data_IF_523438423345
#
_entry.id   IF_523438423345
#
_cell.length_a   1.000
_cell.length_b   1.000
_cell.length_c   1.000
_cell.angle_alpha   90.00
_cell.angle_beta   90.00
_cell.angle_gamma   90.00
#
_symmetry.space_group_name_H-M   'P 1'
#
loop_
_entity.id
_entity.type
_entity.pdbx_description
1 polymer ?
#
# COMPACT_ATOMS: atom_id res chain seq x y z
N UNK A 1 19.76 -19.81 -2.41
CA UNK A 1 18.71 -18.98 -2.28
C UNK A 1 18.08 -18.42 -3.64
N UNK A 2 16.96 -17.95 -3.71
CA UNK A 2 16.08 -16.79 -4.48
C UNK A 2 15.61 -15.58 -3.72
N UNK A 3 16.04 -14.15 -3.68
CA UNK A 3 15.35 -13.50 -3.96
C UNK A 3 15.03 -12.66 -4.98
N UNK A 4 13.59 -12.08 -4.78
CA UNK A 4 13.80 -11.08 -5.31
C UNK A 4 13.23 -10.01 -4.82
N UNK A 5 13.91 -8.32 -6.07
CA UNK A 5 14.07 -7.35 -5.10
C UNK A 5 13.31 -6.23 -5.70
N UNK A 6 12.43 -5.91 -5.13
CA UNK A 6 11.76 -4.69 -5.70
C UNK A 6 12.67 -3.33 -5.23
N UNK A 7 12.69 -2.10 -6.40
CA UNK A 7 13.36 -0.98 -5.89
C UNK A 7 12.36 0.02 -6.50
N UNK A 8 11.91 0.75 -5.38
CA UNK A 8 10.74 1.50 -5.07
C UNK A 8 11.66 3.25 -6.20
N UNK A 9 10.57 4.18 -6.38
CA UNK A 9 11.05 5.21 -7.88
C UNK A 9 11.93 5.92 -7.09
N UNK A 10 11.62 6.46 -5.49
CA UNK A 10 13.15 7.51 -4.96
C UNK A 10 14.38 6.83 -4.35
N UNK A 11 13.89 5.59 -5.02
CA UNK A 11 15.65 4.56 -4.55
C UNK A 11 16.35 4.72 -6.36
N UNK A 12 15.67 5.06 -7.10
CA UNK A 12 15.94 5.09 -8.88
C UNK A 12 15.74 6.39 -9.57
N UNK A 13 15.96 7.42 -8.90
CA UNK A 13 15.95 9.03 -9.00
C UNK A 13 16.83 9.03 -9.61
N UNK A 14 18.11 9.13 -9.83
CA UNK A 14 19.24 9.49 -10.13
C UNK A 14 20.43 8.38 -10.84
N UNK A 15 21.42 8.65 -11.04
CA UNK A 15 22.69 7.80 -11.19
C UNK A 15 23.27 7.69 -9.80
N UNK A 16 23.11 8.16 -9.00
CA UNK A 16 23.88 7.93 -7.60
C UNK A 16 22.77 7.03 -6.82
N UNK A 17 21.61 6.69 -6.73
CA UNK A 17 20.52 5.79 -5.94
C UNK A 17 20.63 4.73 -6.68
N UNK A 18 20.86 4.67 -7.98
CA UNK A 18 21.30 3.42 -8.95
C UNK A 18 22.76 2.93 -8.29
N UNK A 19 23.69 3.57 -8.01
CA UNK A 19 24.85 3.26 -7.93
C UNK A 19 24.68 2.51 -6.29
N UNK A 20 23.81 2.84 -5.53
CA UNK A 20 23.30 2.17 -4.26
C UNK A 20 22.84 0.76 -3.97
N UNK A 21 21.61 1.21 -5.23
CA UNK A 21 20.93 -0.41 -5.44
C UNK A 21 21.43 -1.40 -6.07
N UNK A 22 22.88 -0.75 -6.99
CA UNK A 22 23.71 -1.83 -7.79
C UNK A 22 24.73 -2.48 -6.51
N UNK A 23 24.93 -1.67 -5.64
CA UNK A 23 25.93 -2.04 -4.55
C UNK A 23 25.15 -2.82 -3.51
N UNK A 24 23.52 -2.42 -3.28
CA UNK A 24 22.52 -3.76 -2.62
C UNK A 24 22.40 -4.62 -3.30
N UNK A 25 22.65 -4.62 -4.70
CA UNK A 25 21.94 -6.05 -5.26
C UNK A 25 23.38 -6.75 -5.28
N UNK A 26 24.54 -6.47 -5.36
CA UNK A 26 25.93 -7.29 -5.64
C UNK A 26 26.38 -7.57 -3.92
N UNK A 27 25.83 -7.20 -3.15
CA UNK A 27 26.21 -7.87 -1.61
C UNK A 27 25.81 -9.12 -1.10
N UNK A 28 24.58 -9.44 -2.07
CA UNK A 28 24.27 -10.63 -1.77
C UNK A 28 23.53 -11.39 -2.98
N UNK A 29 24.50 -12.28 -3.85
CA UNK A 29 23.97 -13.28 -4.93
C UNK A 29 22.71 -13.74 -4.58
N UNK A 30 22.11 -14.04 -3.84
CA UNK A 30 20.48 -14.39 -4.11
C UNK A 30 19.66 -13.20 -4.60
N UNK A 31 19.94 -12.38 -4.51
CA UNK A 31 19.06 -11.15 -5.26
C UNK A 31 19.25 -10.97 -6.79
N UNK A 32 18.68 -12.12 -7.16
CA UNK A 32 18.55 -12.91 -8.44
C UNK A 32 18.22 -11.92 -9.52
N UNK A 33 17.04 -12.03 -8.87
CA UNK A 33 15.92 -10.77 -9.76
C UNK A 33 15.22 -9.68 -9.35
N UNK A 34 15.28 -8.50 -10.08
CA UNK A 34 15.39 -7.46 -10.09
C UNK A 34 14.24 -6.60 -10.55
N UNK A 35 13.45 -5.70 -9.77
CA UNK A 35 12.17 -5.37 -9.99
C UNK A 35 12.00 -3.38 -9.92
N UNK A 36 12.35 -3.45 -11.02
CA UNK A 36 12.82 -1.35 -10.55
C UNK A 36 10.98 -1.07 -11.09
N UNK A 37 10.94 0.08 -10.43
CA UNK A 37 10.42 0.89 -10.58
C UNK A 37 10.82 2.42 -11.51
N UNK A 38 10.03 2.97 -12.00
CA UNK A 38 10.39 4.68 -12.76
C UNK A 38 10.84 5.33 -11.94
N UNK A 39 12.03 6.31 -12.49
CA UNK A 39 12.59 7.05 -11.79
C UNK A 39 11.53 8.09 -10.76
N UNK A 40 11.90 8.26 -9.65
CA UNK A 40 11.19 9.00 -9.05
C UNK A 40 11.52 10.61 -8.82
N UNK A 41 10.98 11.86 -7.72
CA UNK A 41 11.73 12.66 -8.18
C UNK A 41 13.51 12.61 -6.93
N UNK A 42 13.97 13.78 -7.71
CA UNK A 42 15.17 13.80 -7.21
C UNK A 42 15.40 14.82 -6.18
N UNK A 43 14.15 15.69 -5.71
CA UNK A 43 14.24 16.63 -4.81
C UNK A 43 12.94 16.99 -4.68
N UNK A 44 12.25 17.32 -3.98
CA UNK A 44 10.97 18.01 -3.04
C UNK A 44 10.03 18.38 -4.62
N UNK A 45 10.39 19.61 -5.37
CA UNK A 45 9.41 20.25 -6.51
C UNK A 45 9.94 19.39 -7.84
N UNK A 46 10.84 18.15 -7.65
CA UNK A 46 10.97 17.78 -8.44
C UNK A 46 9.79 16.92 -9.55
N UNK A 47 10.06 16.71 -10.64
CA UNK A 47 8.93 16.13 -11.13
C UNK A 47 9.03 14.06 -11.61
N UNK A 48 8.04 13.41 -11.04
CA UNK A 48 8.05 12.18 -11.39
C UNK A 48 8.37 11.94 -12.98
N UNK A 49 9.03 10.50 -13.56
CA UNK A 49 8.97 10.30 -14.61
C UNK A 49 7.88 9.83 -15.20
N UNK A 50 6.94 9.02 -14.63
CA UNK A 50 5.27 8.74 -14.69
C UNK A 50 4.71 9.88 -14.97
N UNK A 51 4.54 11.23 -14.01
CA UNK A 51 4.02 11.81 -14.39
C UNK A 51 4.01 12.89 -15.50
N UNK A 52 5.50 13.01 -15.70
CA UNK A 52 6.04 13.45 -17.41
C UNK A 52 5.56 12.79 -18.32
N UNK A 53 5.27 11.46 -18.43
CA UNK A 53 4.92 10.91 -19.24
C UNK A 53 3.49 10.49 -19.86
N UNK A 54 2.39 10.90 -18.52
CA UNK A 54 0.64 11.20 -18.96
C UNK A 54 0.98 12.18 -19.31
N UNK A 55 2.17 13.76 -18.95
CA UNK A 55 1.78 14.85 -19.48
C UNK A 55 1.78 14.71 -20.86
N UNK A 56 3.07 14.38 -21.39
CA UNK A 56 3.58 14.30 -22.73
C UNK A 56 2.16 13.35 -23.24
N UNK A 57 1.56 12.70 -23.34
CA UNK A 57 0.87 11.87 -23.34
C UNK A 57 0.01 12.35 -24.08
N UNK A 58 -0.67 13.23 -22.70
CA UNK A 58 -2.19 14.23 -22.56
C UNK A 58 -1.57 15.24 -24.11
N UNK A 59 -0.34 15.83 -24.30
CA UNK A 59 -0.23 16.51 -25.15
C UNK A 59 -0.73 15.94 -26.74
N UNK A 60 -0.58 14.56 -26.86
CA UNK A 60 -0.16 14.16 -27.94
C UNK A 60 -1.85 13.67 -28.41
N UNK A 61 -2.79 13.37 -26.97
CA UNK A 61 -4.58 12.99 -27.07
C UNK A 61 -4.93 14.56 -27.69
N UNK A 62 -4.05 16.29 -27.34
CA UNK A 62 -4.51 17.34 -27.88
C UNK A 62 -4.07 17.77 -29.08
N UNK A 63 -3.60 16.50 -29.51
CA UNK A 63 -2.81 16.84 -31.15
C UNK A 63 -2.07 17.71 -31.28
N UNK A 64 -0.96 18.08 -30.20
CA UNK A 64 0.12 18.94 -29.93
C UNK A 64 1.30 18.63 -30.36
N UNK A 65 2.60 19.35 -30.47
CA UNK A 65 3.62 18.71 -30.76
C UNK A 65 4.36 18.34 -29.52
N UNK A 66 4.62 16.97 -29.28
CA UNK A 66 5.09 16.11 -28.00
C UNK A 66 6.93 16.33 -27.87
N UNK A 67 7.83 16.78 -29.08
CA UNK A 67 9.21 17.12 -28.86
C UNK A 67 9.95 17.59 -27.41
N UNK A 68 9.08 18.43 -27.35
CA UNK A 68 9.95 18.89 -25.92
C UNK A 68 9.80 18.47 -25.17
N UNK A 69 8.61 17.82 -24.62
CA UNK A 69 8.03 16.92 -23.35
C UNK A 69 8.58 15.58 -23.42
N UNK A 70 8.87 15.06 -24.77
CA UNK A 70 9.35 13.88 -24.88
C UNK A 70 10.96 14.24 -24.41
N UNK A 71 11.19 14.87 -25.42
CA UNK A 71 13.08 15.11 -25.25
C UNK A 71 13.59 15.58 -23.87
N UNK A 72 12.35 16.39 -22.75
CA UNK A 72 12.79 16.08 -21.53
C UNK A 72 12.78 15.34 -20.66
N UNK A 73 12.11 14.31 -21.20
CA UNK A 73 11.90 12.89 -20.42
C UNK A 73 13.14 12.03 -20.99
N UNK A 74 14.14 11.95 -22.56
CA UNK A 74 15.28 11.36 -22.71
C UNK A 74 16.19 11.67 -21.71
N UNK A 75 16.17 13.62 -21.74
CA UNK A 75 17.11 13.87 -20.88
C UNK A 75 17.34 13.20 -19.50
N UNK A 76 16.08 13.43 -18.73
CA UNK A 76 16.04 12.61 -17.80
C UNK A 76 16.91 11.20 -17.89
N UNK A 77 16.82 10.44 -18.66
CA UNK A 77 17.05 8.75 -18.81
C UNK A 77 18.85 8.95 -19.03
N UNK A 78 19.34 9.74 -19.61
CA UNK A 78 20.02 9.98 -20.36
C UNK A 78 21.28 10.36 -19.02
N UNK A 79 20.90 11.53 -18.19
CA UNK A 79 21.78 11.83 -17.23
C UNK A 79 21.88 10.82 -16.48
N UNK A 80 20.91 9.67 -15.61
CA UNK A 80 21.06 8.16 -15.04
C UNK A 80 22.29 7.21 -15.98
N UNK A 81 22.33 7.54 -17.03
CA UNK A 81 23.60 6.38 -18.20
C UNK A 81 24.88 7.12 -17.86
N UNK A 82 24.67 8.88 -18.13
CA UNK A 82 26.23 8.90 -18.43
C UNK A 82 26.28 9.17 -16.79
N UNK A 83 25.74 9.19 -15.85
CA UNK A 83 26.18 9.12 -14.43
C UNK A 83 26.59 7.63 -14.06
N UNK A 84 26.25 6.80 -14.40
CA UNK A 84 26.42 5.04 -14.22
C UNK A 84 27.63 5.17 -15.54
N UNK A 85 28.25 6.16 -16.33
CA UNK A 85 29.31 5.64 -17.34
C UNK A 85 28.54 4.37 -18.44
N UNK A 86 27.38 3.89 -18.36
CA UNK A 86 27.23 3.22 -19.74
C UNK A 86 27.19 3.44 -21.35
N UNK A 87 27.86 2.62 -21.74
CA UNK A 87 27.36 2.76 -23.68
C UNK A 87 26.41 2.51 -24.08
N UNK A 88 25.18 2.82 -23.12
CA UNK A 88 23.52 2.44 -23.85
C UNK A 88 23.39 3.69 -24.24
N UNK A 89 22.39 3.79 -25.43
CA UNK A 89 21.36 4.53 -25.94
C UNK A 89 19.88 4.66 -25.66
N UNK A 90 19.02 4.99 -25.86
CA UNK A 90 17.88 4.64 -25.43
C UNK A 90 17.18 4.92 -26.47
N UNK A 91 17.87 5.92 -27.87
CA UNK A 91 16.96 6.58 -29.19
C UNK A 91 15.86 5.64 -29.64
N UNK A 92 16.15 4.59 -30.26
CA UNK A 92 15.53 3.47 -30.78
C UNK A 92 14.54 3.66 -30.04
N UNK A 93 14.29 3.23 -28.13
CA UNK A 93 12.92 3.08 -27.78
C UNK A 93 11.91 4.50 -27.31
N UNK A 94 13.30 5.38 -27.23
CA UNK A 94 12.19 7.19 -27.82
C UNK A 94 11.52 7.51 -29.02
N UNK A 95 12.35 6.40 -30.03
CA UNK A 95 11.43 7.16 -31.71
C UNK A 95 10.38 6.23 -31.60
N UNK A 96 9.97 4.80 -30.96
CA UNK A 96 9.17 4.02 -30.76
C UNK A 96 7.90 4.53 -30.12
N UNK A 97 8.63 4.84 -28.82
CA UNK A 97 7.69 5.65 -28.17
C UNK A 97 7.05 7.04 -28.33
N UNK A 98 7.74 7.78 -29.11
CA UNK A 98 7.15 9.06 -29.91
C UNK A 98 5.90 8.50 -30.87
N UNK A 99 6.19 7.69 -31.92
CA UNK A 99 5.33 6.79 -32.85
C UNK A 99 3.98 6.26 -32.05
N UNK A 100 3.90 5.31 -30.67
CA UNK A 100 2.70 5.04 -30.34
C UNK A 100 1.98 5.71 -29.57
N UNK A 101 2.98 7.17 -28.89
CA UNK A 101 2.13 8.27 -28.11
C UNK A 101 1.55 9.19 -29.23
N UNK A 102 1.69 9.33 -30.83
CA UNK A 102 1.58 9.97 -32.05
C UNK A 102 -0.08 9.32 -32.31
N UNK A 103 0.60 7.21 -32.38
CA UNK A 103 -0.35 7.16 -32.61
C UNK A 103 -1.77 6.63 -31.80
N UNK A 104 -1.30 7.43 -30.25
CA UNK A 104 -2.95 7.13 -29.30
C UNK A 104 -2.95 5.74 -28.62
N UNK A 105 -1.75 4.99 -28.23
CA UNK A 105 -1.83 3.55 -27.60
C UNK A 105 -1.83 3.41 -26.57
N UNK A 106 -2.79 4.49 -26.34
CA UNK A 106 -3.41 4.69 -24.83
C UNK A 106 -2.39 4.83 -23.12
N UNK A 107 -3.29 5.08 -22.44
CA UNK A 107 -2.53 5.79 -20.82
C UNK A 107 -1.76 4.70 -20.41
N UNK A 108 -1.61 3.40 -20.40
CA UNK A 108 -1.19 2.48 -19.71
C UNK A 108 -0.19 1.95 -20.21
N UNK A 109 -0.21 2.25 -21.80
CA UNK A 109 1.52 2.36 -22.78
C UNK A 109 1.98 3.34 -21.83
N UNK A 110 1.62 4.51 -22.14
CA UNK A 110 2.42 5.62 -21.87
C UNK A 110 2.96 5.19 -20.22
N UNK A 111 2.15 4.93 -19.06
CA UNK A 111 2.91 4.96 -18.01
C UNK A 111 3.77 4.18 -17.81
N UNK A 112 3.34 3.11 -18.44
CA UNK A 112 4.20 1.97 -18.52
C UNK A 112 5.68 2.12 -19.11
N UNK A 113 6.04 3.46 -20.02
CA UNK A 113 7.27 2.97 -20.26
C UNK A 113 8.13 4.17 -20.15
N UNK A 114 7.81 4.23 -18.50
CA UNK A 114 8.93 4.96 -17.35
C UNK A 114 9.48 3.87 -16.79
N UNK A 115 8.52 2.26 -16.13
CA UNK A 115 9.41 1.24 -15.77
C UNK A 115 10.28 0.85 -16.88
N UNK A 116 9.84 0.47 -17.92
CA UNK A 116 10.89 -0.08 -18.87
C UNK A 116 11.81 0.26 -19.56
N UNK A 117 11.94 1.34 -19.58
CA UNK A 117 13.08 2.11 -19.96
C UNK A 117 14.09 2.25 -18.74
N UNK A 118 13.58 2.06 -17.70
CA UNK A 118 14.58 2.10 -16.49
C UNK A 118 15.00 0.73 -16.27
N UNK A 119 14.26 -0.46 -16.42
CA UNK A 119 14.75 -1.55 -16.48
C UNK A 119 15.68 -1.92 -17.61
N UNK A 120 15.59 -1.88 -18.49
CA UNK A 120 16.60 -1.76 -19.73
C UNK A 120 18.03 -1.26 -19.28
N UNK A 121 18.13 -0.02 -18.51
CA UNK A 121 19.26 0.63 -17.70
C UNK A 121 19.66 -0.44 -16.86
N UNK A 122 19.04 -0.30 -16.15
CA UNK A 122 19.09 -1.58 -14.70
C UNK A 122 19.79 -2.58 -15.32
N UNK A 123 19.06 -3.65 -15.93
CA UNK A 123 19.55 -4.60 -16.61
C UNK A 123 21.31 -4.71 -17.29
N UNK A 124 21.35 -3.53 -18.05
CA UNK A 124 22.55 -3.23 -18.51
C UNK A 124 23.60 -2.71 -17.58
N UNK A 125 23.70 -2.04 -16.44
CA UNK A 125 23.99 -1.57 -15.40
C UNK A 125 24.37 -2.86 -14.46
N UNK A 126 23.63 -4.12 -14.19
CA UNK A 126 24.04 -4.96 -13.45
C UNK A 126 24.51 -6.17 -14.58
N UNK A 127 24.25 -6.25 -15.63
CA UNK A 127 24.87 -7.37 -16.70
C UNK A 127 23.84 -8.75 -16.57
N UNK A 128 22.51 -7.89 -15.94
CA UNK A 128 21.39 -9.08 -15.61
C UNK A 128 20.52 -9.14 -17.59
N UNK A 129 19.72 -10.43 -17.67
CA UNK A 129 19.02 -10.30 -18.72
C UNK A 129 17.65 -9.28 -18.57
N UNK A 130 17.46 -8.56 -19.53
CA UNK A 130 16.23 -8.24 -19.25
C UNK A 130 14.95 -8.52 -19.97
N UNK A 131 13.73 -8.82 -19.36
CA UNK A 131 12.49 -9.22 -19.90
C UNK A 131 11.52 -8.44 -19.74
N UNK A 132 11.02 -8.19 -20.85
CA UNK A 132 9.71 -7.05 -20.87
C UNK A 132 8.53 -7.74 -19.97
N UNK A 133 8.11 -7.11 -19.08
CA UNK A 133 7.20 -7.12 -18.32
C UNK A 133 5.77 -7.65 -19.28
N UNK A 134 5.27 -7.08 -20.34
CA UNK A 134 4.49 -7.21 -21.18
C UNK A 134 4.53 -8.67 -21.68
N UNK A 135 5.36 -9.80 -21.50
CA UNK A 135 5.87 -10.54 -22.06
C UNK A 135 5.60 -11.83 -21.22
N UNK A 136 5.17 -11.27 -19.58
CA UNK A 136 5.26 -12.31 -18.62
C UNK A 136 4.33 -12.11 -18.05
N UNK A 137 3.97 -11.34 -17.33
CA UNK A 137 2.37 -10.33 -17.04
C UNK A 137 1.42 -10.64 -17.80
N UNK A 138 0.03 -11.53 -17.50
CA UNK A 138 -0.96 -11.60 -17.96
C UNK A 138 -2.13 -11.03 -17.53
N UNK A 139 -2.89 -10.00 -18.04
CA UNK A 139 -4.55 -9.80 -17.90
C UNK A 139 -5.26 -10.81 -18.78
N UNK A 140 -6.48 -10.71 -18.06
CA UNK A 140 -7.40 -11.39 -19.11
C UNK A 140 -7.95 -10.45 -20.10
N UNK A 141 -9.31 -10.62 -21.25
CA UNK A 141 -9.99 -10.23 -21.37
C UNK A 141 -10.48 -8.63 -21.42
N UNK A 142 -10.66 -8.50 -19.74
CA UNK A 142 -11.44 -7.73 -18.86
C UNK A 142 -11.04 -6.65 -18.21
N UNK A 143 -9.44 -6.70 -18.18
CA UNK A 143 -8.21 -6.46 -17.98
C UNK A 143 -7.81 -6.28 -16.78
N UNK A 144 -8.44 -7.72 -16.43
CA UNK A 144 -7.81 -8.05 -14.59
C UNK A 144 -6.73 -9.19 -14.16
N UNK A 145 -6.02 -9.27 -13.59
CA UNK A 145 -4.49 -9.84 -13.48
C UNK A 145 -4.84 -11.27 -13.58
N UNK A 146 -4.40 -11.97 -14.60
CA UNK A 146 -4.69 -13.58 -14.52
C UNK A 146 -3.39 -13.96 -13.65
N UNK A 147 -3.39 -14.36 -12.51
CA UNK A 147 -2.22 -14.77 -11.64
C UNK A 147 -2.04 -16.49 -12.69
N UNK A 148 -2.79 -17.13 -12.85
CA UNK A 148 -2.46 -18.64 -13.13
C UNK A 148 -1.70 -18.64 -14.62
N UNK A 149 -2.54 -17.80 -15.42
CA UNK A 149 -1.41 -17.84 -16.46
C UNK A 149 -0.09 -17.02 -16.45
N UNK A 150 0.10 -15.59 -15.52
CA UNK A 150 1.16 -15.27 -15.45
C UNK A 150 2.27 -16.29 -14.94
N UNK A 151 1.69 -17.20 -13.80
CA UNK A 151 2.64 -17.96 -13.07
C UNK A 151 3.12 -19.19 -14.19
N UNK A 152 2.25 -19.37 -15.32
CA UNK A 152 2.80 -20.69 -16.11
C UNK A 152 4.01 -19.91 -17.37
N UNK A 153 3.30 -18.63 -17.55
CA UNK A 153 4.52 -17.97 -18.50
C UNK A 153 5.82 -17.99 -17.86
N UNK A 154 5.71 -17.39 -16.32
CA UNK A 154 6.96 -16.70 -16.14
C UNK A 154 7.57 -18.05 -15.50
N UNK A 155 7.12 -19.20 -15.01
CA UNK A 155 7.83 -20.99 -15.01
C UNK A 155 8.30 -20.84 -16.32
N UNK A 156 7.69 -21.12 -17.08
CA UNK A 156 8.75 -21.30 -18.95
C UNK A 156 10.02 -20.42 -19.25
N UNK A 157 9.54 -19.10 -19.28
CA UNK A 157 10.52 -18.18 -19.39
C UNK A 157 11.74 -18.23 -18.18
N UNK A 158 11.03 -18.19 -17.12
CA UNK A 158 12.35 -18.29 -16.52
C UNK A 158 13.46 -19.21 -16.03
N UNK A 159 13.01 -20.71 -16.55
CA UNK A 159 13.59 -21.71 -16.66
C UNK A 159 14.63 -21.74 -16.67
N UNK A 160 15.36 -21.14 -17.72
CA UNK A 160 16.74 -20.94 -18.01
C UNK A 160 17.96 -19.76 -17.80
N UNK A 161 17.09 -18.78 -16.86
CA UNK A 161 17.84 -17.89 -16.49
C UNK A 161 17.71 -17.15 -15.02
N UNK A 162 19.04 -17.42 -14.96
CA UNK A 162 19.70 -17.34 -13.74
C UNK A 162 19.62 -15.90 -13.40
N UNK A 163 19.51 -14.67 -13.95
CA UNK A 163 19.38 -13.51 -12.83
C UNK A 163 18.55 -12.58 -14.18
N UNK A 164 17.81 -11.75 -13.93
CA UNK A 164 16.78 -10.74 -14.85
C UNK A 164 16.08 -9.72 -13.61
N UNK A 165 16.11 -8.71 -14.99
CA UNK A 165 15.50 -7.57 -14.61
C UNK A 165 14.01 -7.60 -15.21
N UNK A 166 13.20 -7.53 -14.18
CA UNK A 166 11.52 -7.55 -14.91
C UNK A 166 11.50 -5.66 -14.52
N UNK A 167 10.73 -5.09 -15.40
CA UNK A 167 10.21 -3.89 -15.36
C UNK A 167 8.47 -3.91 -14.48
N UNK A 168 8.56 -3.19 -13.50
CA UNK A 168 7.46 -3.26 -12.73
C UNK A 168 6.17 -2.23 -13.11
N UNK A 169 4.92 -2.53 -12.87
CA UNK A 169 3.79 -1.49 -12.65
C UNK A 169 2.97 -2.25 -13.98
N UNK A 170 3.34 -3.15 -15.07
CA UNK A 170 2.70 -3.44 -16.43
C UNK A 170 2.65 -5.00 -16.35
N UNK A 171 1.77 -5.01 -17.11
CA UNK A 171 1.80 -6.19 -18.52
C UNK A 171 0.97 -6.58 -19.46
N UNK A 172 0.56 -7.30 -20.14
CA UNK A 172 -0.55 -7.02 -21.52
C UNK A 172 -1.56 -8.06 -21.41
N UNK A 173 -2.25 -7.69 -22.08
CA UNK A 173 -3.66 -8.37 -22.15
C UNK A 173 -3.47 -8.80 -23.84
N UNK A 174 -4.64 -10.11 -23.87
CA UNK A 174 -4.36 -11.20 -24.87
C UNK A 174 -4.15 -10.57 -26.36
N UNK A 175 -4.76 -9.40 -26.30
CA UNK A 175 -4.74 -8.17 -27.87
C UNK A 175 -3.22 -7.55 -27.93
N UNK A 176 -2.55 -7.97 -27.05
CA UNK A 176 -0.95 -7.17 -26.51
C UNK A 176 -1.08 -6.33 -26.69
N UNK A 177 -2.06 -5.46 -25.63
CA UNK A 177 -1.94 -3.78 -25.59
C UNK A 177 -2.07 -4.33 -24.06
N UNK A 178 -0.84 -2.97 -23.77
CA UNK A 178 -0.25 -3.18 -22.40
C UNK A 178 -1.32 -2.73 -21.22
N UNK A 179 -1.25 -3.03 -20.30
CA UNK A 179 -2.20 -2.97 -18.99
C UNK A 179 -1.32 -2.83 -18.13
N UNK A 180 -1.61 -1.50 -16.90
CA UNK A 180 -0.99 -1.07 -16.12
C UNK A 180 -1.74 -1.64 -14.58
N UNK A 181 -1.14 -1.70 -13.82
CA UNK A 181 -2.11 -2.16 -12.13
C UNK A 181 -2.25 -0.84 -11.63
N UNK A 182 -3.55 -0.36 -10.64
CA UNK A 182 -4.15 0.38 -10.71
C UNK A 182 -3.34 1.21 -9.83
N UNK A 183 -2.45 0.61 -9.05
CA UNK A 183 -2.09 1.13 -7.43
C UNK A 183 -0.88 0.21 -6.79
N UNK A 184 0.11 0.54 -6.43
CA UNK A 184 1.73 -0.16 -6.26
C UNK A 184 2.24 -0.75 -6.90
N UNK A 185 2.02 -0.71 -8.35
CA UNK A 185 2.05 -1.84 -9.47
C UNK A 185 3.09 -2.31 -9.68
N UNK A 186 4.25 -1.88 -9.06
CA UNK A 186 5.74 -2.18 -9.16
C UNK A 186 6.17 -3.25 -8.01
N UNK A 187 5.25 -2.85 -6.72
CA UNK A 187 5.42 -3.73 -5.34
C UNK A 187 4.63 -5.28 -6.03
N UNK A 188 3.28 -4.67 -6.22
CA UNK A 188 2.71 -6.29 -6.99
C UNK A 188 3.37 -6.98 -7.96
N UNK A 189 4.26 -6.35 -8.92
CA UNK A 189 4.81 -6.99 -9.77
C UNK A 189 5.81 -7.62 -9.29
N UNK A 190 6.67 -7.46 -7.86
CA UNK A 190 7.84 -7.59 -7.25
C UNK A 190 7.22 -9.08 -6.81
N UNK A 191 6.07 -8.83 -6.58
CA UNK A 191 5.34 -9.80 -5.52
C UNK A 191 4.58 -11.33 -6.60
N UNK A 192 3.90 -10.58 -7.88
CA UNK A 192 3.99 -11.82 -8.50
C UNK A 192 5.14 -12.41 -9.33
N UNK A 193 6.29 -11.71 -9.35
CA UNK A 193 7.64 -12.35 -9.96
C UNK A 193 8.01 -13.54 -8.77
N UNK A 194 8.14 -12.72 -7.85
CA UNK A 194 8.36 -13.53 -6.36
C UNK A 194 7.64 -14.96 -5.96
N UNK A 195 6.25 -14.72 -6.38
CA UNK A 195 5.30 -16.15 -6.25
C UNK A 195 6.04 -16.95 -7.30
N UNK A 196 6.08 -16.68 -8.86
CA UNK A 196 6.06 -17.30 -10.08
C UNK A 196 7.21 -17.86 -9.86
N UNK A 197 8.27 -17.55 -9.06
CA UNK A 197 9.93 -18.32 -8.93
C UNK A 197 9.75 -18.98 -7.91
N UNK A 198 8.82 -19.16 -6.82
CA UNK A 198 8.81 -19.52 -5.50
C UNK A 198 10.11 -19.24 -5.22
N UNK A 199 10.33 -17.97 -4.98
CA UNK A 199 11.35 -17.15 -4.41
C UNK A 199 11.46 -17.43 -2.50
N UNK A 200 12.36 -17.58 -2.14
CA UNK A 200 12.35 -17.94 -0.67
C UNK A 200 11.92 -16.52 0.47
N UNK A 201 12.25 -15.40 -0.99
CA UNK A 201 12.13 -14.00 0.22
C UNK A 201 12.41 -13.07 -0.98
N UNK A 202 11.18 -12.14 -0.81
CA UNK A 202 10.32 -11.07 -1.17
C UNK A 202 11.15 -9.52 -0.15
N UNK A 203 12.15 -9.19 -1.03
CA UNK A 203 12.63 -7.54 -0.60
C UNK A 203 11.74 -6.89 -1.41
N UNK A 204 11.36 -5.85 -0.82
CA UNK A 204 10.94 -4.55 -1.26
C UNK A 204 12.02 -2.89 -0.24
N UNK A 205 12.18 -2.91 -1.66
CA UNK A 205 13.18 -1.66 -1.04
C UNK A 205 12.55 -0.19 -1.37
N UNK A 206 12.85 0.50 -0.51
CA UNK A 206 12.43 2.00 -0.16
C UNK A 206 12.83 3.12 -0.05
N UNK A 207 12.32 3.86 0.56
CA UNK A 207 13.30 5.49 1.44
C UNK A 207 12.98 5.01 2.83
N UNK A 208 12.18 4.39 3.86
CA UNK A 208 12.05 4.08 5.35
C UNK A 208 12.47 2.77 5.55
N UNK A 209 12.86 2.33 6.38
CA UNK A 209 13.79 1.30 7.65
C UNK A 209 12.52 0.22 7.71
N UNK A 210 11.59 -0.05 6.85
CA UNK A 210 10.35 -0.35 7.28
C UNK A 210 8.57 -0.08 7.98
N UNK A 211 8.43 -0.46 9.00
CA UNK A 211 7.27 0.05 9.84
C UNK A 211 7.56 0.54 11.69
N UNK A 212 7.02 1.32 11.46
CA UNK A 212 6.72 2.01 13.04
C UNK A 212 5.76 1.74 13.85
N UNK A 213 6.17 1.15 14.65
CA UNK A 213 4.96 1.29 16.23
C UNK A 213 3.99 2.25 15.90
N UNK A 214 4.09 3.26 15.92
CA UNK A 214 3.59 4.48 15.75
C UNK A 214 3.43 5.46 14.64
N UNK A 215 3.27 5.98 14.36
CA UNK A 215 3.41 7.55 13.32
C UNK A 215 4.79 7.96 13.84
N UNK A 216 5.58 8.40 13.16
CA UNK A 216 6.94 9.13 13.48
C UNK A 216 6.43 10.63 13.62
N UNK A 217 5.13 11.09 12.84
CA UNK A 217 5.12 12.28 12.89
C UNK A 217 3.98 12.93 14.58
N UNK A 218 3.25 11.67 14.88
CA UNK A 218 2.96 11.98 16.25
C UNK A 218 3.82 11.54 17.38
N UNK A 219 4.96 10.27 17.56
CA UNK A 219 5.09 9.93 18.59
C UNK A 219 6.87 10.01 17.89
N UNK A 220 7.54 11.01 18.57
CA UNK A 220 8.96 11.11 18.29
C UNK A 220 9.71 9.67 18.47
N UNK A 221 10.76 9.66 17.73
CA UNK A 221 11.51 8.31 18.40
C UNK A 221 10.34 6.73 18.44
N UNK A 222 9.20 6.55 17.22
CA UNK A 222 8.21 5.67 17.64
C UNK A 222 9.64 4.37 17.13
N UNK A 223 9.49 3.44 17.91
CA UNK A 223 9.85 1.88 17.76
C UNK A 223 10.00 0.95 16.46
N UNK A 224 11.05 0.68 15.78
CA UNK A 224 10.94 0.32 14.48
C UNK A 224 10.09 -1.63 14.46
N UNK A 225 9.47 -1.86 14.03
CA UNK A 225 8.58 -3.18 13.76
C UNK A 225 9.19 -4.37 13.07
N UNK A 226 10.37 -5.14 14.30
CA UNK A 226 10.79 -6.14 13.35
C UNK A 226 10.47 -7.42 12.67
N UNK A 227 9.08 -8.08 13.18
CA UNK A 227 8.29 -8.55 12.75
C UNK A 227 7.37 -8.57 12.61
N UNK A 228 6.29 -8.08 11.47
CA UNK A 228 4.44 -8.12 11.49
C UNK A 228 3.81 -9.36 10.85
N UNK A 229 3.23 -10.13 11.11
CA UNK A 229 2.40 -10.77 10.53
C UNK A 229 1.47 -10.04 9.39
N UNK A 230 1.15 -10.69 8.47
CA UNK A 230 0.34 -10.10 7.41
C UNK A 230 -1.20 -9.85 8.13
N UNK A 231 -1.95 -10.44 9.19
CA UNK A 231 -3.20 -10.26 10.07
C UNK A 231 -2.85 -8.37 10.70
N UNK A 232 -1.62 -8.58 11.46
CA UNK A 232 -1.28 -7.24 11.72
C UNK A 232 -1.11 -6.25 10.94
N UNK A 233 -0.50 -6.76 10.20
CA UNK A 233 -0.44 -5.39 8.71
C UNK A 233 -1.48 -5.13 8.23
N UNK A 234 -2.49 -5.34 8.11
CA UNK A 234 -3.97 -5.38 7.21
C UNK A 234 -4.56 -4.22 8.50
N UNK A 235 -4.41 -4.36 9.55
CA UNK A 235 -4.96 -3.84 10.59
C UNK A 235 -4.85 -2.48 11.03
N UNK A 236 -3.05 -2.03 10.71
CA UNK A 236 -1.89 -1.25 10.40
C UNK A 236 -2.39 -0.22 9.67
N UNK A 237 -2.43 -1.02 8.17
CA UNK A 237 -2.38 -0.75 7.11
C UNK A 237 -3.90 -0.17 6.60
N UNK A 238 -5.24 -0.66 7.39
CA UNK A 238 -6.24 0.21 6.88
C UNK A 238 -6.55 1.27 7.87
N UNK A 239 -5.69 1.24 8.80
CA UNK A 239 -5.79 2.75 9.89
C UNK A 239 -4.84 3.41 9.60
N UNK A 240 -4.35 3.88 8.01
CA UNK A 240 -3.36 4.60 7.96
C UNK A 240 -1.82 4.46 7.90
N UNK A 241 -0.99 3.20 8.75
CA UNK A 241 0.51 3.04 8.28
C UNK A 241 0.61 2.06 7.36
N UNK A 242 0.69 3.00 6.33
CA UNK A 242 0.94 2.19 4.82
C UNK A 242 2.12 2.46 4.41
N UNK A 243 3.00 1.70 4.52
CA UNK A 243 4.44 1.55 3.23
C UNK A 243 4.10 0.78 2.23
N UNK A 244 3.36 -0.10 2.15
CA UNK A 244 3.14 -1.38 1.08
C UNK A 244 1.49 -1.33 0.77
N UNK A 245 1.20 -1.32 -0.43
CA UNK A 245 -0.22 -1.61 -0.56
C UNK A 245 -0.28 -3.20 -0.76
N UNK A 246 -1.87 -3.20 -0.04
CA UNK A 246 -2.51 -4.43 0.06
C UNK A 246 -1.94 -5.23 -1.11
N UNK A 247 -2.69 -5.18 -2.38
CA UNK A 247 -2.35 -5.29 -3.41
C UNK A 247 -0.93 -6.45 -3.85
N UNK A 248 0.06 -5.75 -3.25
CA UNK A 248 1.30 -6.21 -3.17
C UNK A 248 1.48 -7.18 -1.97
N UNK A 249 0.61 -7.58 -1.52
CA UNK A 249 0.58 -8.76 -0.64
C UNK A 249 0.38 -9.63 -1.03
N UNK A 250 -0.78 -9.91 -1.81
CA UNK A 250 -1.42 -11.00 -2.03
C UNK A 250 -1.11 -11.90 -2.51
N UNK A 251 -0.09 -11.93 -3.54
CA UNK A 251 0.86 -13.15 -4.35
C UNK A 251 1.34 -13.54 -3.80
N UNK A 252 2.52 -13.40 -3.00
CA UNK A 252 3.37 -13.61 -2.14
C UNK A 252 2.63 -14.43 -0.50
N UNK A 253 2.11 -13.97 -0.05
CA UNK A 253 1.24 -14.62 1.04
C UNK A 253 0.27 -15.77 0.58
N UNK A 254 -0.03 -15.86 -0.62
CA UNK A 254 -0.65 -17.12 -1.03
C UNK A 254 0.55 -18.06 -1.60
N UNK A 255 1.58 -17.44 -1.89
CA UNK A 255 2.89 -18.60 -1.61
C UNK A 255 3.91 -18.29 -0.27
N UNK A 256 3.42 -18.43 0.61
CA UNK A 256 3.73 -18.31 1.76
C UNK A 256 5.04 -17.50 2.10
N UNK A 257 5.66 -16.71 0.68
CA UNK A 257 6.93 -16.08 0.61
C UNK A 257 7.50 -15.09 1.67
N UNK A 258 8.14 -15.02 2.84
CA UNK A 258 8.17 -13.21 3.56
C UNK A 258 8.46 -12.37 2.71
N UNK A 259 7.93 -10.93 3.34
CA UNK A 259 8.32 -10.21 2.68
C UNK A 259 9.28 -9.20 3.78
N UNK A 260 10.40 -8.53 3.16
CA UNK A 260 11.26 -7.72 3.92
C UNK A 260 11.11 -6.36 3.48
N UNK A 261 10.98 -5.81 4.41
CA UNK A 261 10.35 -4.23 3.63
C UNK A 261 12.11 -3.17 4.35
N UNK A 262 12.72 -2.99 3.17
CA UNK A 262 14.11 -2.38 3.45
C UNK A 262 14.63 -1.10 3.05
N UNK A 263 15.60 -0.03 3.30
CA UNK A 263 15.68 1.41 3.40
C UNK A 263 16.69 1.13 2.27
N UNK A 264 16.76 2.03 1.18
CA UNK A 264 18.29 1.82 0.36
C UNK A 264 19.23 2.55 0.76
N UNK A 265 19.01 3.75 1.22
CA UNK A 265 19.49 4.68 1.88
C UNK A 265 19.89 4.54 3.22
N UNK A 266 19.93 3.04 3.71
CA UNK A 266 20.40 2.88 5.15
C UNK A 266 20.56 0.91 5.18
N UNK A 267 20.86 0.34 4.21
CA UNK A 267 20.58 -1.04 3.56
C UNK A 267 21.57 -1.69 4.97
N UNK A 268 22.20 -1.66 5.80
CA UNK A 268 22.13 -2.21 7.05
C UNK A 268 21.04 -2.37 8.10
N UNK A 269 20.10 -1.83 8.11
CA UNK A 269 19.08 -1.79 8.72
C UNK A 269 18.28 -3.22 8.55
N UNK A 270 17.79 -3.49 9.77
CA UNK A 270 17.05 -5.09 9.04
C UNK A 270 16.01 -4.72 8.45
N UNK A 271 15.09 -3.56 8.53
CA UNK A 271 13.80 -3.13 8.32
C UNK A 271 12.55 -4.01 9.11
N UNK A 272 11.30 -4.42 8.45
CA UNK A 272 10.38 -5.04 8.67
C UNK A 272 9.97 -6.44 8.16
N UNK A 273 10.20 -7.55 8.69
CA UNK A 273 9.90 -8.52 7.83
C UNK A 273 7.89 -8.89 8.14
N UNK A 274 7.72 -9.51 7.38
CA UNK A 274 6.55 -9.48 7.12
C UNK A 274 6.13 -11.27 6.65
N UNK A 275 5.12 -11.80 7.96
CA UNK A 275 4.82 -13.21 7.74
C UNK A 275 3.67 -13.92 7.88
N UNK A 276 3.25 -14.76 7.32
CA UNK A 276 2.37 -15.29 7.76
C UNK A 276 1.83 -15.74 9.11
N UNK A 277 2.78 -16.36 9.55
CA UNK A 277 3.30 -16.83 11.12
C UNK A 277 4.11 -16.76 11.60
N UNK A 278 4.74 -16.16 13.20
CA UNK A 278 5.32 -16.28 13.31
C UNK A 278 5.33 -17.01 15.03
N UNK A 279 6.06 -18.06 15.35
CA UNK A 279 5.97 -18.04 16.83
C UNK A 279 6.88 -17.15 17.96
N UNK A 280 7.44 -16.35 17.27
CA UNK A 280 7.95 -15.18 17.97
C UNK A 280 6.75 -14.02 18.85
N UNK A 281 7.11 -14.09 19.86
CA UNK A 281 6.74 -13.35 20.83
C UNK A 281 7.21 -11.84 20.21
N UNK A 282 6.12 -10.67 20.09
CA UNK A 282 6.94 -9.64 19.97
C UNK A 282 7.54 -8.81 20.85
N UNK A 283 8.41 -7.94 21.09
CA UNK A 283 9.31 -7.71 21.90
C UNK A 283 8.34 -6.48 22.92
N UNK A 284 7.40 -6.06 22.36
CA UNK A 284 6.33 -4.86 23.69
C UNK A 284 4.78 -6.02 22.99
N UNK A 285 4.06 -6.12 23.70
CA UNK A 285 2.74 -6.44 23.57
C UNK A 285 1.98 -5.92 22.72
N UNK A 286 1.99 -4.99 22.08
CA UNK A 286 1.37 -4.47 21.29
C UNK A 286 2.23 -4.13 19.93
N UNK A 287 2.00 -4.35 18.84
CA UNK A 287 3.14 -4.77 17.73
C UNK A 287 2.87 -2.95 17.09
N UNK A 288 2.06 -2.27 17.22
CA UNK A 288 2.13 -0.56 16.47
C UNK A 288 0.54 -0.34 16.51
N UNK A 289 0.56 0.94 16.92
CA UNK A 289 -0.79 2.07 16.88
C UNK A 289 -0.71 2.95 15.78
N UNK A 290 -2.01 2.74 15.22
CA UNK A 290 -2.49 3.69 13.66
C UNK A 290 -3.66 4.22 14.15
N UNK A 291 -4.31 4.89 13.33
CA UNK A 291 -5.94 5.35 13.38
C UNK A 291 -5.18 6.82 11.93
N UNK A 292 -6.73 7.06 12.20
CA UNK A 292 -7.38 8.02 10.94
C UNK A 292 -8.14 9.01 12.08
N UNK A 293 -8.69 10.15 11.29
CA UNK A 293 -9.46 10.95 11.62
C UNK A 293 -10.66 11.72 10.29
N UNK A 294 -11.63 11.96 10.98
CA UNK A 294 -13.20 12.46 9.65
C UNK A 294 -13.76 11.28 9.77
N UNK A 295 -14.27 10.72 11.19
CA UNK A 295 -15.37 9.92 10.91
C UNK A 295 -17.01 10.42 11.60
N UNK A 296 -17.51 9.91 11.06
CA UNK A 296 -19.34 10.27 11.85
C UNK A 296 -19.98 9.18 12.50
N UNK A 297 -20.78 8.93 13.72
CA UNK A 297 -21.37 8.25 14.18
C UNK A 297 -22.48 8.39 14.07
N UNK A 298 -22.86 7.58 13.93
CA UNK A 298 -24.37 7.85 13.29
C UNK A 298 -25.50 6.79 14.30
N UNK A 299 -26.09 7.64 15.39
CA UNK A 299 -26.59 6.52 16.30
C UNK A 299 -28.54 6.44 16.40
N UNK A 300 -28.48 5.44 16.28
CA UNK A 300 -30.13 4.79 15.76
C UNK A 300 -30.58 4.75 16.79
N UNK A 301 -31.51 4.89 17.75
CA UNK A 301 -32.33 4.42 18.79
C UNK A 301 -33.65 4.05 18.99
N UNK A 302 -33.99 2.70 19.20
CA UNK A 302 -35.21 2.04 18.74
C UNK A 302 -35.27 1.03 20.12
N UNK A 303 -36.95 1.57 20.81
CA UNK A 303 -37.42 0.85 21.91
C UNK A 303 -37.38 -0.73 20.96
N UNK A 304 -37.13 -1.77 21.77
CA UNK A 304 -37.84 -3.09 21.66
C UNK A 304 -36.52 -3.17 19.79
N UNK A 305 -35.64 -2.70 19.78
CA UNK A 305 -34.63 -2.93 18.24
C UNK A 305 -34.23 -4.36 18.36
N UNK A 306 -33.69 -5.04 19.62
CA UNK A 306 -33.34 -6.55 19.36
C UNK A 306 -34.28 -7.45 19.34
N UNK A 307 -35.80 -7.24 19.26
CA UNK A 307 -36.85 -7.96 19.15
C UNK A 307 -37.43 -7.67 17.82
N UNK A 308 -36.88 -6.86 16.87
CA UNK A 308 -37.13 -6.67 15.41
C UNK A 308 -36.21 -7.51 14.50
N UNK A 309 -36.94 -9.11 13.93
CA UNK A 309 -36.12 -9.61 13.22
C UNK A 309 -35.57 -8.57 11.91
N UNK A 310 -33.64 -8.52 11.35
CA UNK A 310 -33.54 -8.00 10.16
C UNK A 310 -33.85 -6.16 10.80
N UNK A 311 -33.71 -6.16 11.88
CA UNK A 311 -33.41 -4.53 12.14
C UNK A 311 -31.82 -3.59 11.12
N UNK A 312 -30.54 -4.74 12.06
CA UNK A 312 -29.62 -4.09 11.70
C UNK A 312 -29.36 -4.14 10.24
N UNK A 313 -29.98 -5.63 9.38
CA UNK A 313 -29.95 -5.57 7.76
C UNK A 313 -30.85 -4.34 7.31
N UNK A 314 -31.50 -4.02 7.94
CA UNK A 314 -32.33 -3.06 6.79
C UNK A 314 -31.55 -1.65 6.96
N UNK A 315 -31.11 -1.56 8.37
CA UNK A 315 -30.06 0.14 8.71
C UNK A 315 -29.23 -0.20 7.80
N UNK A 316 -28.34 -1.09 7.18
CA UNK A 316 -27.30 -1.80 6.67
C UNK A 316 -27.04 -1.71 4.82
N UNK A 317 -28.79 -1.59 4.65
CA UNK A 317 -29.06 -1.61 3.46
C UNK A 317 -29.01 0.12 3.03
N UNK A 318 -29.34 0.81 3.81
CA UNK A 318 -29.48 1.90 3.24
C UNK A 318 -28.30 2.17 3.14
N UNK A 319 -26.86 2.00 3.49
CA UNK A 319 -25.55 2.44 3.48
C UNK A 319 -25.04 1.74 2.11
N UNK A 320 -25.41 0.47 2.07
CA UNK A 320 -25.42 -0.18 0.87
C UNK A 320 -25.83 0.33 -0.64
N UNK A 321 -27.17 0.90 -0.48
CA UNK A 321 -27.54 1.63 -1.63
C UNK A 321 -27.51 3.29 -1.91
N UNK A 322 -26.34 3.53 -0.64
CA UNK A 322 -26.11 4.81 -0.92
C UNK A 322 -24.40 4.65 -1.33
N UNK A 323 -23.63 3.56 -1.24
CA UNK A 323 -22.43 3.43 -1.29
C UNK A 323 -21.67 4.21 -0.52
N UNK A 324 -21.83 4.36 0.88
CA UNK A 324 -21.11 4.24 2.02
C UNK A 324 -20.32 3.27 2.70
N UNK A 325 -19.13 3.05 2.84
CA UNK A 325 -19.08 1.91 3.13
C UNK A 325 -18.76 2.12 4.46
N UNK A 326 -19.04 0.82 5.67
CA UNK A 326 -19.29 0.50 7.27
C UNK A 326 -18.30 0.74 7.66
N UNK A 327 -17.31 1.30 8.69
CA UNK A 327 -16.43 0.86 9.68
C UNK A 327 -16.09 0.31 10.48
N UNK A 328 -17.30 0.38 11.41
CA UNK A 328 -17.43 -0.40 12.37
C UNK A 328 -19.12 0.55 12.88
N UNK A 329 -19.48 -0.96 13.73
CA UNK A 329 -21.14 -1.15 13.97
C UNK A 329 -21.67 -1.48 15.23
N UNK A 330 -21.10 -0.66 16.67
CA UNK A 330 -21.27 -1.12 18.02
C UNK A 330 -22.81 -1.20 18.36
N UNK A 331 -23.54 -2.22 18.88
CA UNK A 331 -25.07 -2.43 19.00
C UNK A 331 -25.10 -2.82 20.74
N UNK A 332 -26.35 -2.01 21.07
CA UNK A 332 -26.97 -2.23 22.21
C UNK A 332 -27.94 -3.10 22.25
N UNK A 333 -28.91 -2.87 23.08
CA UNK A 333 -30.35 -3.44 23.18
C UNK A 333 -31.81 -2.85 22.21
N UNK A 334 -31.38 -1.49 22.41
CA UNK A 334 -31.95 -0.50 22.01
C UNK A 334 -31.21 0.55 21.22
N UNK A 335 -30.47 0.32 20.79
CA UNK A 335 -29.00 0.90 20.21
C UNK A 335 -28.26 0.84 19.19
N UNK A 336 -28.21 1.20 17.59
CA UNK A 336 -27.22 0.97 17.30
C UNK A 336 -26.65 2.33 16.52
N UNK A 337 -24.88 2.06 16.75
CA UNK A 337 -24.43 3.32 16.00
C UNK A 337 -23.32 2.56 14.80
N UNK A 338 -23.80 3.46 13.45
CA UNK A 338 -22.80 2.92 12.78
C UNK A 338 -21.54 4.38 12.39
N UNK A 339 -20.49 3.82 11.94
CA UNK A 339 -19.46 4.56 12.18
C UNK A 339 -18.84 4.75 10.65
N UNK A 340 -19.14 6.21 10.04
CA UNK A 340 -18.82 5.83 8.67
C UNK A 340 -17.78 7.20 8.10
N UNK A 341 -17.04 7.25 7.16
CA UNK A 341 -16.04 7.80 6.68
C UNK A 341 -17.21 9.67 6.28
N UNK A 342 -16.44 10.65 7.08
CA UNK A 342 -17.49 11.70 6.99
C UNK A 342 -17.24 12.34 4.84
N UNK A 343 -16.36 11.92 4.48
CA UNK A 343 -16.48 12.57 3.00
C UNK A 343 -16.62 11.73 2.44
N UNK A 344 -17.67 10.25 2.86
CA UNK A 344 -18.23 9.82 2.11
C UNK A 344 -19.91 9.79 2.38
N UNK A 345 -19.95 10.48 3.15
CA UNK A 345 -21.74 10.82 4.13
C UNK A 345 -22.02 12.24 4.01
N UNK A 346 -21.07 13.19 4.13
CA UNK A 346 -21.90 14.59 4.33
C UNK A 346 -22.84 14.95 2.85
N UNK A 347 -22.13 14.96 1.78
CA UNK A 347 -23.17 15.09 0.37
C UNK A 347 -24.40 14.21 0.11
N UNK A 348 -24.61 13.20 1.02
CA UNK A 348 -25.54 11.86 1.55
C UNK A 348 -26.15 12.16 2.57
N UNK A 349 -25.98 13.20 3.68
CA UNK A 349 -26.26 13.02 5.09
C UNK A 349 -27.88 12.79 4.80
N UNK A 350 -28.83 13.89 4.74
CA UNK A 350 -30.14 14.06 4.45
C UNK A 350 -30.93 13.10 3.74
N UNK A 351 -30.43 12.22 2.71
CA UNK A 351 -30.80 11.04 1.73
C UNK A 351 -30.68 10.27 2.79
N UNK A 352 -29.54 9.64 3.28
CA UNK A 352 -29.29 8.64 4.38
C UNK A 352 -30.38 8.72 5.64
N UNK A 353 -30.50 9.69 6.39
CA UNK A 353 -31.21 9.56 7.53
C UNK A 353 -32.86 9.55 6.76
N UNK A 354 -33.22 10.11 5.77
CA UNK A 354 -34.57 10.08 5.39
C UNK A 354 -35.20 8.49 5.24
N UNK A 355 -33.86 7.83 4.90
CA UNK A 355 -34.04 6.50 4.33
C UNK A 355 -34.20 5.73 5.14
N UNK A 356 -33.23 6.26 6.31
CA UNK A 356 -33.21 5.01 7.74
C UNK A 356 -34.75 5.23 8.62
N UNK A 357 -35.01 6.37 8.65
CA UNK A 357 -36.49 6.76 9.18
C UNK A 357 -37.42 5.75 8.82
N UNK A 358 -37.57 5.87 7.12
CA UNK A 358 -38.41 4.97 6.28
C UNK A 358 -38.12 3.44 6.42
N UNK A 359 -36.84 2.79 6.74
CA UNK A 359 -36.32 1.64 6.79
C UNK A 359 -36.88 1.06 8.21
N UNK A 360 -36.94 1.88 9.21
CA UNK A 360 -36.43 1.27 10.67
C UNK A 360 -37.40 2.13 11.93
N UNK A 361 -37.93 3.08 11.15
CA UNK A 361 -38.86 3.93 12.16
C UNK A 361 -38.12 4.00 13.62
N UNK A 362 -37.23 4.45 13.64
CA UNK A 362 -36.37 4.69 14.74
C UNK A 362 -37.11 5.67 15.60
N UNK A 363 -36.38 5.78 17.10
CA UNK A 363 -37.64 6.77 17.94
C UNK A 363 -36.53 7.96 17.91
N UNK A 364 -35.02 7.83 17.28
CA UNK A 364 -33.92 8.94 17.49
C UNK A 364 -33.18 8.63 16.64
N UNK A 365 -32.34 9.69 16.38
CA UNK A 365 -30.88 9.42 14.95
C UNK A 365 -30.63 10.58 15.34
N UNK A 366 -29.05 10.50 16.39
CA UNK A 366 -27.76 11.34 16.07
C UNK A 366 -27.12 11.09 15.87
N UNK A 367 -26.41 12.25 15.02
CA UNK A 367 -25.62 12.59 14.59
C UNK A 367 -24.32 13.40 15.51
N UNK A 368 -22.61 12.58 15.41
CA UNK A 368 -21.69 12.92 15.89
C UNK A 368 -20.48 12.91 14.85
N UNK A 369 -20.16 14.09 14.51
CA UNK A 369 -19.23 14.31 13.49
C UNK A 369 -17.63 14.44 14.03
N UNK A 370 -16.72 14.76 13.31
CA UNK A 370 -15.38 15.30 13.84
C UNK A 370 -14.59 13.96 14.69
N UNK A 371 -14.50 12.55 14.57
CA UNK A 371 -14.21 11.88 15.26
C UNK A 371 -12.87 10.87 14.93
N UNK A 372 -12.11 10.74 15.28
CA UNK A 372 -10.76 9.68 15.04
C UNK A 372 -11.25 8.01 15.47
N UNK A 373 -10.75 7.40 14.81
CA UNK A 373 -10.64 5.93 15.08
C UNK A 373 -9.43 5.89 15.36
N UNK A 374 -8.28 4.87 16.72
CA UNK A 374 -7.51 4.70 16.79
C UNK A 374 -7.64 2.92 16.62
N UNK A 375 -6.94 2.32 15.91
CA UNK A 375 -6.22 0.96 16.36
C UNK A 375 -4.93 0.34 17.11
N UNK A 376 -5.26 -0.24 18.45
CA UNK A 376 -4.40 -0.54 19.32
C UNK A 376 -3.98 -1.85 18.47
N UNK A 377 -2.75 -2.36 17.82
CA UNK A 377 -2.48 -3.87 17.19
C UNK A 377 -1.73 -4.45 17.48
N UNK A 378 -1.79 -6.01 17.78
CA UNK A 378 -0.43 -6.49 18.27
C UNK A 378 -0.91 -8.27 18.43
N UNK A 379 -0.63 -9.46 17.79
CA UNK A 379 -0.54 -10.53 18.79
C UNK A 379 -0.44 -10.89 20.17
N UNK A 380 0.81 -10.31 20.77
CA UNK A 380 0.63 -10.13 21.63
C UNK A 380 -0.06 -9.83 23.28
N UNK A 381 -1.58 -8.90 22.46
CA UNK A 381 -2.44 -9.15 23.65
C UNK A 381 -3.45 -10.01 23.25
N UNK A 382 -3.37 -11.19 22.59
CA UNK A 382 -4.47 -12.34 22.42
C UNK A 382 -3.45 -13.18 24.04
N UNK A 383 -5.08 -13.45 24.26
CA UNK A 383 -4.68 -14.27 25.86
C UNK A 383 -4.21 -13.57 27.02
N UNK A 384 -3.52 -11.76 26.56
CA UNK A 384 -2.76 -11.24 27.78
C UNK A 384 -4.20 -10.53 28.53
N UNK A 385 -4.01 -10.82 29.71
CA UNK A 385 -4.93 -9.90 30.81
C UNK A 385 -4.58 -8.32 31.10
N UNK A 386 -5.67 -7.40 31.10
CA UNK A 386 -5.07 -5.83 32.17
C UNK A 386 -5.04 -5.42 30.32
N UNK A 387 -5.15 -5.56 29.56
CA UNK A 387 -4.48 -4.92 28.20
C UNK A 387 -5.40 -3.55 28.00
N UNK A 388 -6.77 -3.65 27.82
CA UNK A 388 -7.71 -2.59 27.77
C UNK A 388 -7.66 -1.99 29.06
N UNK A 389 -8.01 -2.40 29.99
CA UNK A 389 -7.69 -1.84 31.70
C UNK A 389 -6.47 -0.62 31.52
N UNK A 390 -5.27 -1.26 31.04
CA UNK A 390 -4.35 -0.09 31.04
C UNK A 390 -4.22 1.22 30.37
N UNK A 391 -5.24 0.70 29.09
CA UNK A 391 -4.88 1.48 27.67
C UNK A 391 -6.12 3.02 28.35
N UNK A 392 -7.24 2.25 28.86
CA UNK A 392 -8.62 2.96 29.39
C UNK A 392 -8.01 3.84 30.70
N UNK A 393 -6.78 2.90 31.72
CA UNK A 393 -7.04 3.92 32.71
C UNK A 393 -5.85 4.81 31.88
N UNK A 394 -4.89 5.04 31.47
CA UNK A 394 -3.72 5.94 30.36
C UNK A 394 -4.65 7.40 29.95
N UNK A 395 -5.88 6.57 29.31
CA UNK A 395 -6.88 7.95 28.80
C UNK A 395 -7.38 8.37 29.70
N UNK A 396 -8.22 8.20 30.95
CA UNK A 396 -8.57 8.58 31.34
C UNK A 396 -7.51 9.72 32.48
N UNK A 397 -6.76 9.54 33.05
CA UNK A 397 -5.84 10.52 33.15
C UNK A 397 -5.40 11.27 32.58
N UNK A 398 -5.09 11.17 31.53
CA UNK A 398 -4.97 11.88 30.51
C UNK A 398 -6.51 12.69 30.05
N UNK A 399 -7.48 12.85 30.87
CA UNK A 399 -9.13 13.34 31.01
C UNK A 399 -9.04 13.58 29.06
N UNK A 400 -8.92 11.86 28.26
CA UNK A 400 -9.39 11.81 26.97
C UNK A 400 -10.58 11.48 27.08
N UNK A 401 -11.70 11.64 26.25
CA UNK A 401 -13.24 10.94 26.57
C UNK A 401 -12.87 10.03 25.47
N UNK A 402 -13.35 8.59 25.75
CA UNK A 402 -13.50 7.92 25.27
C UNK A 402 -15.32 7.21 24.36
N UNK A 403 -14.96 7.40 22.89
CA UNK A 403 -16.31 7.59 22.29
C UNK A 403 -16.90 6.44 21.39
N UNK A 404 -15.81 5.24 21.71
CA UNK A 404 -16.12 4.22 21.03
C UNK A 404 -15.18 3.28 21.53
N UNK A 405 -15.85 1.89 21.81
CA UNK A 405 -14.77 0.78 21.91
C UNK A 405 -15.49 -0.25 21.44
N UNK A 406 -14.54 -1.02 20.09
CA UNK A 406 -14.41 -2.12 19.74
C UNK A 406 -13.37 -3.16 19.46
N UNK A 407 -13.62 -4.55 20.30
CA UNK A 407 -13.19 -5.54 20.11
C UNK A 407 -13.07 -6.85 20.32
N UNK A 408 -12.70 -7.25 18.71
CA UNK A 408 -13.64 -8.51 18.35
C UNK A 408 -12.84 -9.90 19.03
N UNK A 409 -13.39 -10.72 18.78
CA UNK A 409 -12.77 -12.27 19.35
C UNK A 409 -11.26 -12.56 18.63
N UNK A 410 -10.64 -12.54 17.89
CA UNK A 410 -9.52 -12.52 17.97
C UNK A 410 -8.76 -11.68 18.85
N UNK A 411 -8.93 -10.84 19.51
CA UNK A 411 -8.21 -9.96 20.46
C UNK A 411 -6.73 -9.47 19.62
N UNK A 412 -7.00 -9.28 18.64
CA UNK A 412 -5.42 -8.85 17.36
C UNK A 412 -5.87 -7.19 17.51
N UNK A 413 -7.06 -6.91 17.45
CA UNK A 413 -6.83 -5.23 17.76
C UNK A 413 -7.89 -5.00 19.10
N UNK A 414 -7.58 -3.42 19.03
CA UNK A 414 -8.55 -2.82 19.95
C UNK A 414 -9.08 -1.72 19.19
N UNK A 415 -9.77 -1.08 18.51
CA UNK A 415 -10.41 -0.01 18.24
C UNK A 415 -11.05 1.10 19.30
N UNK A 416 -10.51 2.37 19.17
CA UNK A 416 -11.05 3.40 20.29
C UNK A 416 -11.28 4.20 19.60
N UNK A 417 -12.68 5.02 19.31
CA UNK A 417 -12.98 6.11 18.93
C UNK A 417 -12.77 7.37 20.11
N UNK A 418 -12.39 8.59 19.46
CA UNK A 418 -12.05 9.65 20.46
C UNK A 418 -12.37 10.83 19.33
N UNK A 419 -12.67 12.28 19.94
CA UNK A 419 -12.79 13.21 19.03
C UNK A 419 -11.26 13.83 18.36
N UNK A 420 -11.71 14.13 16.99
CA UNK A 420 -10.46 14.85 16.14
C UNK A 420 -9.32 15.28 16.93
N UNK A 421 -9.54 16.22 17.99
CA UNK A 421 -8.81 17.02 18.90
C UNK A 421 -7.76 16.53 19.86
N UNK A 422 -8.44 14.94 20.22
CA UNK A 422 -7.66 14.29 21.03
C UNK A 422 -7.14 13.15 20.59
N UNK A 423 -6.79 12.94 18.78
CA UNK A 423 -6.09 12.59 18.75
C UNK A 423 -4.85 11.86 18.62
N UNK A 424 -4.05 13.16 18.69
CA UNK A 424 -2.42 12.84 18.47
C UNK A 424 -2.49 12.47 20.29
N UNK A 425 -2.65 13.14 20.76
CA UNK A 425 -2.83 12.88 22.47
C UNK A 425 -2.94 11.54 22.90
N UNK A 426 -3.93 10.76 22.58
CA UNK A 426 -4.28 9.52 22.95
C UNK A 426 -3.53 8.37 22.14
N UNK A 427 -2.88 8.44 20.88
CA UNK A 427 -1.94 7.91 20.30
C UNK A 427 -0.65 7.86 21.24
N UNK A 428 -0.31 9.24 21.60
CA UNK A 428 0.78 9.36 22.43
C UNK A 428 0.54 8.67 23.46
N UNK A 429 -0.14 8.83 24.59
CA UNK A 429 -0.69 8.49 25.56
C UNK A 429 -0.75 6.88 25.44
N UNK A 430 -1.28 6.27 24.58
CA UNK A 430 -1.79 4.86 24.54
C UNK A 430 -0.36 4.28 24.36
N UNK A 431 0.59 4.95 23.31
CA UNK A 431 2.20 4.27 22.90
C UNK A 431 2.69 4.07 24.17
N UNK A 432 3.02 5.04 25.06
CA UNK A 432 3.49 5.35 26.59
C UNK A 432 3.25 3.95 27.71
N UNK A 433 2.42 3.62 27.17
CA UNK A 433 1.89 2.11 28.33
C UNK A 433 2.29 1.34 28.02
N UNK A 434 2.81 1.33 26.62
CA UNK A 434 3.39 0.37 26.24
C UNK A 434 4.75 -0.45 25.53
N UNK A 435 5.28 0.98 25.68
CA UNK A 435 6.81 1.37 25.27
C UNK A 435 7.24 2.20 26.30
N UNK A 436 8.02 1.96 27.02
CA UNK A 436 8.30 2.96 28.17
C UNK A 436 9.15 4.12 27.57
N UNK A 437 9.38 4.91 27.94
CA UNK A 437 10.48 5.83 27.08
C UNK A 437 11.98 5.79 28.50
N UNK A 438 12.86 5.40 27.91
CA UNK A 438 14.55 5.33 28.07
C UNK A 438 15.14 6.22 28.74
#
# INVERSE_FOLDING_TARGET
>A
MIKVVKFGGSSLASAEQFKKVGNIIRADEDRKYVVPSAPGKRFPEDTKVTDMLYKCYAEAEAGKNIEKSLKAIEERYNEIIKGLGLKLSLKEQFETIKKNFEALAGKDYAASRGEYLNGIIMANYLGYEFIDAATVICFDKDGEFDSEKTNAVCEAKFANIERAVVPGFYGAMPNGKVKTFSRGGSDVTGSIVARALKADMYENWTDVSGFLAADPRIVNNAKPINVITYKELRELSYMGASVLHESAIFPVRKGGIPINIKNTNAPEDKGTMIVETTCNMPEYTITGIAGKKGFVAISIDKDMMNSEIGFCRKVLSVFEDNGISIEHMPSGIDTMTVFVHQDEFVEKEQKVLAQIHKAVNPDSVELEAHLALIAVVGRGMKNSTGIAGNIFSALAKAKINVKMIDQGSSELNIIIGVRNRYFEDAIKTIYGVFVPEE
#
